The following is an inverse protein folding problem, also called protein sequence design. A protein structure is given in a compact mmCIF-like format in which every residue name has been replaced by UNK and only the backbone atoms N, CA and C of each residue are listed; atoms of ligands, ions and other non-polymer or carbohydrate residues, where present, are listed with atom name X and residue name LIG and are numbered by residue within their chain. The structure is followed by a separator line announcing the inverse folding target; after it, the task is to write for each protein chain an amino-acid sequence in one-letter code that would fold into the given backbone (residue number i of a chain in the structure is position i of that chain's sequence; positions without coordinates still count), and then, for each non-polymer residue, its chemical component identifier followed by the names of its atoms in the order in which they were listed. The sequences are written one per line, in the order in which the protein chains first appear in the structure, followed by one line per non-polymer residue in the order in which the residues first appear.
data_IF_059900699855
#
_entry.id   IF_059900699855
#
_cell.length_a   1.000
_cell.length_b   1.000
_cell.length_c   1.000
_cell.angle_alpha   90.00
_cell.angle_beta   90.00
_cell.angle_gamma   90.00
#
_symmetry.space_group_name_H-M   'P 1'
#
loop_
_entity.id
_entity.type
_entity.pdbx_description
1 polymer ?
#
# COMPACT_ATOMS: atom_id res chain seq x y z
N UNK A 1 8.99 -23.66 18.21
CA UNK A 1 8.88 -23.17 16.57
C UNK A 1 10.19 -21.51 16.30
N UNK A 2 10.96 -21.76 15.55
CA UNK A 2 12.30 -20.84 15.41
C UNK A 2 11.53 -19.76 14.81
N UNK A 3 12.40 -18.58 15.57
CA UNK A 3 12.50 -17.09 15.26
C UNK A 3 12.36 -16.42 14.04
N UNK A 4 12.23 -17.06 13.30
CA UNK A 4 12.87 -17.25 11.70
C UNK A 4 11.83 -17.06 10.48
N UNK A 5 10.79 -16.27 10.59
CA UNK A 5 10.01 -15.75 9.50
C UNK A 5 9.80 -14.45 9.55
N UNK A 6 9.97 -13.34 10.54
CA UNK A 6 9.95 -12.07 10.44
C UNK A 6 10.99 -11.64 9.78
N UNK A 7 11.00 -10.78 8.30
CA UNK A 7 11.98 -10.21 7.39
C UNK A 7 11.93 -8.69 7.95
N UNK A 8 13.21 -8.35 8.76
CA UNK A 8 13.25 -6.70 8.68
C UNK A 8 14.25 -6.04 7.92
N UNK A 9 13.78 -5.71 6.99
CA UNK A 9 14.75 -4.29 6.29
C UNK A 9 15.07 -3.38 6.73
N UNK A 10 14.89 -3.18 7.39
CA UNK A 10 15.45 -1.98 8.50
C UNK A 10 14.36 -0.71 8.27
N UNK A 11 15.05 0.62 8.09
CA UNK A 11 15.35 1.88 7.29
C UNK A 11 15.47 1.77 5.62
N UNK A 12 14.46 1.78 4.90
CA UNK A 12 14.28 1.35 3.51
C UNK A 12 14.91 3.08 2.76
N UNK A 13 15.57 2.74 1.68
CA UNK A 13 16.22 3.65 0.79
C UNK A 13 14.86 4.00 -0.21
N UNK A 14 13.96 3.34 -0.56
CA UNK A 14 12.79 3.87 -0.94
C UNK A 14 11.70 2.61 -0.90
N UNK A 15 10.31 3.58 -0.90
CA UNK A 15 8.89 3.33 -1.03
C UNK A 15 8.29 4.15 -1.83
N UNK A 16 7.09 2.86 -2.50
CA UNK A 16 6.26 3.33 -3.89
C UNK A 16 5.03 3.10 -3.95
N UNK A 17 3.99 3.07 -3.75
CA UNK A 17 2.71 2.67 -4.30
C UNK A 17 3.14 2.28 -5.34
N UNK A 18 2.07 1.04 -5.97
CA UNK A 18 2.00 0.94 -7.31
C UNK A 18 0.41 0.34 -8.22
N UNK A 19 0.06 0.49 -9.13
CA UNK A 19 -1.30 -0.80 -9.32
C UNK A 19 -0.82 -0.80 -11.11
N UNK A 20 -1.32 -2.13 -10.55
CA UNK A 20 -0.98 -2.87 -12.52
C UNK A 20 -2.58 -3.44 -12.56
N UNK A 21 -3.29 -3.19 -14.14
CA UNK A 21 -4.26 -3.57 -14.51
C UNK A 21 -5.19 -2.30 -14.99
N UNK A 22 -6.19 -2.73 -15.69
CA UNK A 22 -7.20 -1.79 -16.29
C UNK A 22 -7.89 -1.22 -14.88
N UNK A 23 -8.50 0.25 -15.04
CA UNK A 23 -9.60 0.43 -14.30
C UNK A 23 -11.00 -0.58 -13.99
N UNK A 24 -10.86 -0.28 -12.81
CA UNK A 24 -12.01 -1.52 -12.28
C UNK A 24 -11.73 -2.92 -12.04
N UNK A 25 -10.14 -3.52 -12.70
CA UNK A 25 -9.82 -5.29 -12.05
C UNK A 25 -8.27 -4.03 -12.16
N UNK A 26 -7.99 -3.59 -11.34
CA UNK A 26 -6.74 -3.25 -10.70
C UNK A 26 -6.25 -3.70 -9.68
N UNK A 27 -4.93 -3.89 -9.45
CA UNK A 27 -4.06 -4.39 -8.10
C UNK A 27 -3.57 -3.39 -7.62
N UNK A 28 -3.36 -3.32 -6.03
CA UNK A 28 -2.44 -2.38 -5.79
C UNK A 28 -1.28 -2.84 -4.70
N UNK A 29 -0.11 -2.22 -4.71
CA UNK A 29 1.06 -2.64 -3.71
C UNK A 29 1.68 -1.57 -3.30
N UNK A 30 2.47 -1.80 -2.40
CA UNK A 30 3.63 -1.40 -2.13
C UNK A 30 4.43 -1.90 -2.22
N UNK A 31 5.66 -1.12 -2.45
CA UNK A 31 7.24 -1.58 -2.92
C UNK A 31 8.02 -0.93 -1.98
N UNK A 32 9.12 -1.57 -1.04
CA UNK A 32 9.91 -1.10 -0.69
C UNK A 32 11.14 -2.04 -0.33
N UNK A 33 12.62 -1.10 -0.72
CA UNK A 33 13.67 -1.84 -1.26
C UNK A 33 14.59 -0.75 -0.65
N UNK A 34 15.94 -1.76 0.43
CA UNK A 34 17.04 -1.05 0.99
C UNK A 34 18.00 -2.03 0.62
N UNK A 35 19.50 -1.83 0.98
CA UNK A 35 20.43 -2.82 0.67
C UNK A 35 20.36 -4.20 1.55
N UNK A 36 19.26 -4.31 2.09
CA UNK A 36 18.74 -5.80 2.86
C UNK A 36 17.77 -6.65 1.56
N UNK A 37 17.24 -6.11 1.02
CA UNK A 37 16.27 -7.05 0.29
C UNK A 37 15.20 -5.81 -0.10
N UNK A 38 14.35 -6.18 -0.85
CA UNK A 38 12.76 -5.88 -1.28
C UNK A 38 11.59 -6.79 -0.73
N UNK A 39 10.83 -5.88 -0.55
CA UNK A 39 9.00 -6.18 -0.42
C UNK A 39 8.27 -5.79 -1.21
N UNK A 40 7.11 -6.34 -1.47
CA UNK A 40 6.07 -5.66 -2.51
C UNK A 40 5.36 -6.91 -1.72
N UNK A 41 4.35 -5.89 -1.31
CA UNK A 41 3.09 -6.22 -0.23
C UNK A 41 1.69 -5.93 -1.26
N UNK A 42 1.38 -6.72 -1.74
CA UNK A 42 -0.35 -6.78 -2.35
C UNK A 42 -1.15 -6.29 -1.56
N UNK A 43 -2.12 -5.75 -1.77
CA UNK A 43 -3.47 -5.51 -0.79
C UNK A 43 -4.51 -4.54 -1.86
N UNK A 44 -5.89 -5.15 -1.00
CA UNK A 44 -6.92 -4.31 -1.56
C UNK A 44 -7.20 -2.58 -1.17
N UNK A 45 -7.81 -1.93 -2.42
CA UNK A 45 -7.87 -0.70 -2.75
C UNK A 45 -7.88 -0.30 -1.79
N UNK A 46 -8.85 -0.66 -0.89
CA UNK A 46 -9.32 0.03 0.59
C UNK A 46 -8.11 0.22 1.76
N UNK A 47 -7.13 -0.80 1.55
CA UNK A 47 -6.55 -0.77 2.16
C UNK A 47 -5.05 0.03 2.42
N UNK A 48 -4.83 0.57 0.76
CA UNK A 48 -4.52 1.18 0.11
C UNK A 48 -4.89 2.76 0.33
N UNK A 49 -6.14 2.82 0.21
CA UNK A 49 -6.52 3.89 0.75
C UNK A 49 -6.44 4.41 2.19
N UNK A 50 -7.06 3.70 3.08
CA UNK A 50 -6.61 3.45 4.82
C UNK A 50 -5.39 4.21 4.67
N UNK A 51 -4.27 3.62 4.27
CA UNK A 51 -3.34 3.68 4.94
C UNK A 51 -2.63 4.60 4.08
N UNK A 52 -2.62 5.47 3.07
CA UNK A 52 -2.51 7.09 2.54
C UNK A 52 -2.97 8.15 3.29
N UNK A 53 -4.22 7.91 3.85
CA UNK A 53 -5.27 8.63 4.94
C UNK A 53 -4.17 8.87 6.09
N UNK A 54 -4.29 7.29 6.86
CA UNK A 54 -3.37 7.57 8.27
C UNK A 54 -1.68 8.11 7.85
N UNK A 55 -1.15 8.11 6.87
CA UNK A 55 0.04 8.43 6.74
C UNK A 55 -0.17 9.91 6.91
N UNK A 56 -0.57 10.85 5.88
CA UNK A 56 -1.24 12.22 6.44
C UNK A 56 -2.18 12.67 7.34
N UNK A 57 -2.79 12.18 8.21
CA UNK A 57 -3.25 12.38 9.25
C UNK A 57 -1.91 12.58 9.98
N UNK A 58 -1.39 11.68 10.60
CA UNK A 58 -0.32 11.27 11.58
C UNK A 58 0.76 12.14 11.58
N UNK A 59 1.07 13.19 9.85
CA UNK A 59 1.95 13.56 9.46
C UNK A 59 1.66 14.97 9.93
N UNK A 60 0.49 15.60 9.66
CA UNK A 60 -0.17 16.42 10.26
C UNK A 60 -0.61 16.82 11.38
N UNK A 61 -0.58 15.71 12.04
CA UNK A 61 -0.96 15.80 13.66
C UNK A 61 0.18 16.43 14.17
N UNK A 62 1.60 15.42 14.26
CA UNK A 62 2.67 15.84 14.48
C UNK A 62 3.42 16.44 13.99
N UNK A 63 4.00 17.11 14.97
CA UNK A 63 5.18 18.08 14.47
C UNK A 63 6.66 17.30 14.21
N UNK A 64 7.22 17.47 13.36
CA UNK A 64 8.41 16.63 12.66
C UNK A 64 9.64 17.68 13.88
N UNK A 65 10.23 16.50 14.79
CA UNK A 65 11.52 17.05 15.09
C UNK A 65 12.87 17.61 14.63
N UNK A 66 13.04 18.41 15.34
CA UNK A 66 14.53 19.34 15.11
C UNK A 66 15.25 19.36 16.01
N UNK A 67 16.65 18.85 16.03
CA UNK A 67 16.71 17.64 14.72
C UNK A 67 16.30 16.19 15.40
N UNK A 68 15.77 15.66 14.56
CA UNK A 68 15.46 14.33 14.62
C UNK A 68 16.34 13.38 14.96
N UNK A 69 16.55 12.63 16.60
CA UNK A 69 16.70 11.40 16.86
C UNK A 69 16.96 10.22 15.54
N UNK A 70 18.23 9.42 16.15
CA UNK A 70 18.97 8.86 15.21
C UNK A 70 17.85 7.07 15.59
N UNK A 71 17.12 7.10 14.52
CA UNK A 71 16.83 5.53 14.34
C UNK A 71 17.05 4.60 14.33
N UNK A 72 16.69 3.47 14.96
CA UNK A 72 17.92 1.83 15.37
C UNK A 72 16.59 1.13 15.38
N UNK A 73 16.77 0.24 14.03
CA UNK A 73 15.43 -0.83 13.98
C UNK A 73 15.96 -1.84 15.18
N UNK A 74 14.70 -2.06 15.90
CA UNK A 74 14.89 -3.44 16.53
C UNK A 74 15.61 -4.84 16.59
N UNK A 75 15.48 -4.81 15.24
CA UNK A 75 16.16 -6.10 14.43
C UNK A 75 16.28 -5.45 13.25
N UNK A 76 17.37 -6.20 12.17
CA UNK A 76 17.36 -6.18 10.98
C UNK A 76 18.16 -7.35 10.21
N UNK A 77 17.37 -7.72 9.29
CA UNK A 77 18.05 -8.74 7.77
C UNK A 77 19.92 -8.44 8.38
N UNK A 78 20.24 -9.39 8.02
CA UNK A 78 21.66 -9.14 8.21
C UNK A 78 22.22 -10.33 6.92
N UNK A 79 21.38 -11.41 6.88
CA UNK A 79 21.79 -11.86 5.47
C UNK A 79 22.18 -11.69 4.36
N UNK A 80 21.77 -12.17 3.20
CA UNK A 80 22.35 -12.60 1.77
C UNK A 80 20.33 -11.33 2.01
N UNK A 81 20.72 -10.44 0.90
CA UNK A 81 19.64 -9.98 0.65
C UNK A 81 18.29 -10.53 0.45
N UNK A 82 17.28 -10.03 0.55
CA UNK A 82 16.10 -11.54 0.52
C UNK A 82 14.86 -10.31 -0.12
N UNK A 83 14.10 -11.46 -1.28
CA UNK A 83 13.09 -10.73 -1.98
C UNK A 83 11.59 -11.23 -1.37
N UNK A 84 10.92 -10.64 -0.92
CA UNK A 84 9.70 -11.19 -0.29
C UNK A 84 8.64 -10.25 -1.36
N UNK A 85 7.75 -11.24 -1.59
CA UNK A 85 6.57 -11.13 -2.16
C UNK A 85 5.15 -11.64 -2.22
N UNK A 86 3.77 -10.81 -1.18
CA UNK A 86 2.96 -12.27 -1.42
C UNK A 86 1.83 -10.47 -0.34
N UNK A 87 0.25 -11.59 -0.64
CA UNK A 87 -0.83 -10.75 -0.65
C UNK A 87 -0.97 -10.54 1.00
N UNK A 88 -1.39 -8.97 1.46
CA UNK A 88 -1.29 -8.79 2.65
C UNK A 88 -2.99 -8.91 2.86
N UNK A 89 -2.65 -9.89 4.35
CA UNK A 89 -4.02 -10.05 5.58
C UNK A 89 -3.92 -9.25 6.04
N UNK A 90 -2.75 -8.45 7.00
CA UNK A 90 -3.15 -7.27 7.86
C UNK A 90 -2.13 -6.49 7.87
N UNK A 91 -2.07 -5.37 8.04
CA UNK A 91 -1.25 -4.23 7.76
C UNK A 91 -1.17 -3.36 9.12
N UNK A 92 0.13 -2.66 9.49
CA UNK A 92 0.39 -2.20 10.67
C UNK A 92 0.82 -0.85 10.62
N UNK A 93 0.70 0.35 10.72
CA UNK A 93 1.24 0.95 10.81
C UNK A 93 1.81 1.75 11.82
N UNK A 94 3.31 2.44 12.13
CA UNK A 94 3.57 3.00 13.69
C UNK A 94 4.42 4.04 12.75
N UNK A 95 4.24 5.28 14.08
CA UNK A 95 4.81 6.31 13.47
C UNK A 95 5.71 6.83 14.59
N UNK A 96 7.32 6.75 14.98
CA UNK A 96 8.12 6.96 15.96
C UNK A 96 8.44 9.37 15.99
N UNK A 97 7.63 9.39 16.87
CA UNK A 97 8.18 11.02 16.82
C UNK A 97 9.27 11.83 17.36
N UNK A 98 9.96 10.50 17.88
CA UNK A 98 11.06 11.36 18.48
C UNK A 98 12.14 11.32 17.43
N UNK A 99 12.39 9.92 16.27
CA UNK A 99 12.92 10.15 15.03
C UNK A 99 12.55 10.38 13.84
N UNK A 100 11.25 10.27 13.77
CA UNK A 100 10.06 11.32 12.30
C UNK A 100 10.47 9.58 11.54
N UNK A 101 9.86 8.54 12.26
CA UNK A 101 10.26 7.28 11.31
C UNK A 101 8.72 7.02 11.21
N UNK A 102 8.54 6.29 10.01
CA UNK A 102 6.90 5.77 9.98
C UNK A 102 8.00 4.09 9.73
N UNK A 103 7.12 3.07 10.61
CA UNK A 103 7.39 1.79 10.19
C UNK A 103 6.34 0.99 9.69
N UNK A 104 5.98 0.06 8.44
CA UNK A 104 5.11 -0.77 8.25
C UNK A 104 5.25 -2.07 9.07
N UNK A 105 4.53 -2.82 9.31
CA UNK A 105 4.50 -4.14 9.65
C UNK A 105 3.65 -4.91 8.74
N UNK A 106 3.63 -5.50 7.83
CA UNK A 106 2.68 -6.76 6.85
C UNK A 106 2.98 -8.01 7.28
N UNK A 107 1.31 -8.65 7.28
CA UNK A 107 1.56 -10.20 7.58
C UNK A 107 0.95 -10.79 6.43
N UNK A 108 1.52 -12.12 6.12
CA UNK A 108 0.96 -13.08 4.92
C UNK A 108 0.13 -14.17 5.82
N UNK A 109 -1.25 -13.89 5.00
CA UNK A 109 -2.10 -14.80 5.80
C UNK A 109 -1.68 -16.22 5.94
N UNK A 110 -0.90 -16.46 4.91
CA UNK A 110 -0.51 -17.63 4.62
C UNK A 110 -1.54 -18.91 3.46
N UNK A 111 -0.90 -20.14 2.94
CA UNK A 111 -1.93 -20.87 3.00
C UNK A 111 -2.79 -21.78 3.98
N UNK A 112 -3.91 -21.40 4.07
CA UNK A 112 -4.54 -22.35 5.40
C UNK A 112 -5.07 -23.50 5.00
N UNK A 113 -3.50 -24.19 4.62
CA UNK A 113 -4.33 -25.55 4.33
C UNK A 113 -3.45 -26.42 5.08
N UNK A 114 -2.25 -26.02 6.17
CA UNK A 114 -1.65 -27.00 7.40
C UNK A 114 -2.42 -26.46 8.48
N UNK A 115 -2.90 -27.42 9.19
CA UNK A 115 -3.80 -27.58 10.63
C UNK A 115 -2.73 -26.99 11.98
N UNK A 116 -1.80 -25.79 11.43
CA UNK A 116 -1.56 -25.17 12.70
C UNK A 116 -1.87 -23.78 12.78
N UNK A 117 -2.60 -23.95 13.65
CA UNK A 117 -3.76 -23.16 14.19
C UNK A 117 -2.59 -21.63 14.96
N UNK A 118 -1.44 -21.97 14.02
CA UNK A 118 -0.15 -21.16 15.18
C UNK A 118 -0.35 -19.43 14.47
N UNK A 119 -0.88 -18.85 14.37
CA UNK A 119 -0.81 -17.03 14.80
C UNK A 119 -0.13 -16.33 13.34
N UNK A 120 -0.97 -15.43 13.13
CA UNK A 120 -0.92 -14.88 12.24
C UNK A 120 1.07 -13.96 12.56
N UNK A 121 2.10 -14.56 11.53
CA UNK A 121 3.22 -14.04 12.28
C UNK A 121 3.47 -13.29 11.26
N UNK A 122 3.97 -11.85 11.20
CA UNK A 122 4.30 -10.40 10.63
C UNK A 122 5.77 -10.95 9.12
N UNK A 123 4.86 -11.28 8.45
CA UNK A 123 6.45 -11.79 7.35
C UNK A 123 6.97 -10.62 6.79
N UNK A 124 6.65 -9.50 6.88
CA UNK A 124 7.89 -8.19 6.87
C UNK A 124 7.61 -7.01 7.95
N UNK A 125 8.80 -6.85 7.96
CA UNK A 125 8.27 -4.88 8.58
C UNK A 125 9.83 -4.24 7.75
N UNK A 126 9.21 -2.97 7.45
CA UNK A 126 10.39 -1.91 6.87
C UNK A 126 9.67 -0.72 7.29
N UNK A 127 11.05 0.58 7.86
CA UNK A 127 10.93 1.58 8.33
C UNK A 127 10.86 2.58 6.97
N UNK A 128 10.84 4.16 7.24
CA UNK A 128 10.97 5.15 6.24
C UNK A 128 10.61 6.12 6.97
N UNK A 129 11.64 7.15 6.17
CA UNK A 129 11.35 8.71 6.94
C UNK A 129 10.00 9.48 6.21
N UNK A 130 9.39 10.51 6.93
CA UNK A 130 8.30 11.07 6.81
C UNK A 130 8.11 11.54 5.37
N UNK A 131 8.93 12.03 4.89
CA UNK A 131 8.71 12.41 3.00
C UNK A 131 8.54 11.34 2.10
N UNK A 132 9.38 10.31 2.56
CA UNK A 132 8.82 9.32 1.51
C UNK A 132 7.56 8.48 1.89
N UNK A 133 7.13 8.78 3.61
CA UNK A 133 5.71 8.03 4.03
C UNK A 133 4.69 9.23 3.16
N UNK A 134 4.53 10.28 3.11
CA UNK A 134 4.29 11.08 2.44
C UNK A 134 3.31 11.14 1.12
N UNK A 135 5.21 11.14 -0.01
CA UNK A 135 5.34 11.25 -1.40
C UNK A 135 4.44 9.83 -1.72
N UNK A 136 4.54 8.54 -1.00
CA UNK A 136 3.55 6.93 -1.17
C UNK A 136 2.18 7.37 -0.75
N UNK A 137 1.68 8.13 0.37
CA UNK A 137 0.94 8.66 0.45
C UNK A 137 -0.74 9.21 -0.69
N UNK A 138 0.64 10.32 -1.07
CA UNK A 138 -0.16 11.25 -2.09
C UNK A 138 -0.31 10.28 -3.63
N UNK A 139 0.29 9.63 -3.82
CA UNK A 139 0.64 8.73 -4.83
C UNK A 139 -0.54 7.61 -4.35
N UNK A 140 -0.52 6.81 -3.33
CA UNK A 140 -1.58 5.82 -3.23
C UNK A 140 -3.22 6.77 -3.27
N UNK A 141 -3.22 7.84 -2.83
CA UNK A 141 -4.45 8.62 -3.19
C UNK A 141 -4.86 8.51 -4.56
N UNK A 142 -3.87 9.32 -4.89
CA UNK A 142 -4.46 9.75 -6.92
C UNK A 142 -4.30 7.82 -7.80
N UNK A 143 -3.52 6.90 -7.02
CA UNK A 143 -4.33 5.55 -7.85
C UNK A 143 -5.46 5.37 -7.36
N UNK A 144 -5.99 5.17 -6.07
CA UNK A 144 -7.08 4.64 -5.89
C UNK A 144 -8.56 5.87 -6.19
N UNK A 145 -8.18 7.06 -6.64
CA UNK A 145 -9.04 8.18 -7.44
C UNK A 145 -8.90 8.04 -8.73
N UNK A 146 -7.83 7.36 -9.40
CA UNK A 146 -7.77 7.32 -11.17
C UNK A 146 -8.98 5.76 -11.13
N UNK A 147 -10.36 6.15 -10.31
CA UNK A 147 -11.34 4.56 -10.46
C UNK A 147 -11.88 4.98 -12.04
N UNK A 148 -12.60 4.41 -12.48
CA UNK A 148 -13.41 4.39 -13.77
C UNK A 148 -14.07 5.55 -13.61
N UNK A 149 -14.08 6.49 -14.84
CA UNK A 149 -14.49 7.61 -15.08
C UNK A 149 -16.23 7.41 -14.96
N UNK A 150 -16.50 8.25 -14.57
CA UNK A 150 -18.15 8.37 -13.95
C UNK A 150 -19.17 9.38 -15.45
N UNK A 151 -20.01 8.58 -15.78
CA UNK A 151 -20.83 8.80 -16.74
C UNK A 151 -21.70 10.51 -16.34
N UNK A 152 -21.81 11.53 -16.86
CA UNK A 152 -22.40 12.90 -16.33
C UNK A 152 -23.61 12.73 -15.67
N UNK A 153 -24.19 12.19 -16.98
CA UNK A 153 -25.74 11.95 -16.38
C UNK A 153 -26.23 11.19 -15.76
N UNK A 154 -26.10 9.51 -15.84
CA UNK A 154 -26.69 8.47 -14.82
C UNK A 154 -25.81 8.49 -13.44
N UNK A 155 -24.65 8.38 -13.40
CA UNK A 155 -23.75 8.37 -12.37
C UNK A 155 -23.19 7.46 -12.11
N UNK A 156 -23.43 6.45 -13.04
CA UNK A 156 -22.87 4.98 -13.32
C UNK A 156 -21.12 4.96 -14.01
N UNK A 157 -20.39 4.09 -12.88
CA UNK A 157 -19.28 3.82 -13.84
C UNK A 157 -19.22 3.65 -15.05
N UNK A 158 -18.07 4.23 -16.01
CA UNK A 158 -17.72 4.01 -17.47
C UNK A 158 -17.20 2.64 -17.94
N UNK A 159 -17.56 1.59 -18.31
CA UNK A 159 -16.31 0.53 -18.37
C UNK A 159 -15.28 0.54 -19.27
N UNK A 160 -14.77 0.13 -19.81
CA UNK A 160 -13.58 0.88 -20.81
C UNK A 160 -14.27 0.44 -21.99
N UNK A 161 -14.92 -0.38 -23.21
CA UNK A 161 -15.73 -0.62 -23.90
C UNK A 161 -16.61 0.74 -23.92
N UNK A 162 -16.90 1.42 -23.24
CA UNK A 162 -17.80 2.36 -23.20
C UNK A 162 -19.36 2.15 -22.08
N UNK A 163 -20.09 2.84 -22.21
CA UNK A 163 -21.09 2.69 -21.47
C UNK A 163 -22.76 3.11 -22.03
N UNK A 164 -23.22 2.54 -21.40
CA UNK A 164 -25.11 2.48 -22.15
C UNK A 164 -25.71 3.28 -21.44
N UNK A 165 -25.77 4.72 -21.28
CA UNK A 165 -26.22 5.57 -20.64
C UNK A 165 -27.54 5.34 -20.64
N UNK A 166 -28.84 4.50 -19.23
CA UNK A 166 -29.64 4.63 -19.24
C UNK A 166 -30.79 6.16 -19.40
N UNK A 167 -30.14 6.86 -19.08
CA UNK A 167 -30.66 8.72 -18.86
C UNK A 167 -31.12 9.13 -20.00
N UNK A 168 -29.60 8.76 -21.43
CA UNK A 168 -29.91 9.63 -22.69
C UNK A 168 -30.98 8.73 -23.74
N UNK A 169 -32.33 8.11 -22.87
CA UNK A 169 -33.23 7.53 -23.71
C UNK A 169 -32.96 6.84 -25.06
N UNK A 170 -31.65 5.98 -24.67
CA UNK A 170 -31.50 4.94 -25.78
C UNK A 170 -31.40 5.15 -27.50
N UNK A 171 -31.13 6.76 -27.67
CA UNK A 171 -30.88 7.68 -28.68
C UNK A 171 -29.41 7.54 -29.16
N UNK A 172 -28.81 7.52 -28.68
CA UNK A 172 -26.79 6.66 -29.12
C UNK A 172 -25.79 5.80 -29.17
N UNK A 173 -26.33 5.68 -30.47
CA UNK A 173 -25.61 4.44 -31.23
C UNK A 173 -24.04 3.97 -30.87
N UNK A 174 -23.73 4.63 -29.84
CA UNK A 174 -22.38 5.47 -29.68
C UNK A 174 -22.17 5.28 -28.41
N UNK A 175 -21.12 4.37 -27.80
CA UNK A 175 -21.73 4.74 -26.19
C UNK A 175 -20.72 5.88 -25.57
N UNK A 176 -21.07 5.93 -24.58
CA UNK A 176 -20.02 7.64 -23.71
C UNK A 176 -18.36 6.83 -23.76
N UNK A 177 -17.83 7.51 -24.08
CA UNK A 177 -16.11 6.44 -24.22
C UNK A 177 -15.86 7.52 -23.14
N UNK A 178 -14.50 6.46 -22.46
CA UNK A 178 -14.04 6.19 -21.30
C UNK A 178 -12.55 7.86 -21.47
N UNK A 179 -13.09 8.55 -21.71
CA UNK A 179 -11.92 10.17 -21.89
C UNK A 179 -12.33 10.72 -20.59
#
# INVERSE_FOLDING_TARGET
MPEDQRVDLGLVDSIKAATVGEPGQRTFNITAQSARGQAIVWMEKDQLLQLSLAIRQLAEEQKAPDPPTAFFPEYAHTGEPVAVEFKAGDMRLRYDADSDVFTMEATDPGDRNDDSEDEEQVAVQFSFGRRAAEEMAEEGQKMVAAGRPICPYCHSPIEADGHVCPKTNGHSKTGIPAE
#
